data_IF_475265189709
#
_entry.id   IF_475265189709
#
_cell.length_a   1.000
_cell.length_b   1.000
_cell.length_c   1.000
_cell.angle_alpha   90.00
_cell.angle_beta   90.00
_cell.angle_gamma   90.00
#
_symmetry.space_group_name_H-M   'P 1'
#
loop_
_entity.id
_entity.type
_entity.pdbx_description
1 polymer ?
#
# COMPACT_ATOMS: atom_id res chain seq x y z
N UNK A 1 -9.72 35.80 1.56
CA UNK A 1 -9.49 34.99 0.65
C UNK A 1 -10.41 35.14 -0.73
N UNK A 2 -10.04 35.26 -1.69
CA UNK A 2 -11.24 35.06 -2.55
C UNK A 2 -11.58 33.68 -2.69
N UNK A 3 -12.76 33.66 -3.47
CA UNK A 3 -13.20 32.35 -3.51
C UNK A 3 -12.75 32.22 -5.13
N UNK A 4 -12.11 31.29 -5.17
CA UNK A 4 -11.37 30.85 -6.68
C UNK A 4 -12.12 30.56 -7.71
N UNK A 5 -12.05 31.06 -8.78
CA UNK A 5 -13.04 30.89 -9.91
C UNK A 5 -13.65 29.35 -10.51
N UNK A 6 -14.48 29.12 -10.83
CA UNK A 6 -14.92 27.82 -10.97
C UNK A 6 -14.06 27.00 -11.74
N UNK A 7 -12.82 27.76 -12.59
CA UNK A 7 -12.53 27.05 -13.72
C UNK A 7 -10.70 26.63 -13.03
N UNK A 8 -10.23 27.84 -11.73
CA UNK A 8 -9.58 27.46 -10.93
C UNK A 8 -9.56 26.64 -10.21
N UNK A 9 -10.82 26.25 -9.49
CA UNK A 9 -10.62 25.15 -8.51
C UNK A 9 -10.75 24.07 -9.49
N UNK A 10 -11.72 23.44 -10.46
CA UNK A 10 -11.32 22.77 -11.37
C UNK A 10 -9.49 21.89 -11.75
N UNK A 11 -9.24 23.09 -12.12
CA UNK A 11 -7.24 23.12 -12.44
C UNK A 11 -6.81 22.37 -11.42
N UNK A 12 -6.58 22.94 -10.26
CA UNK A 12 -6.17 22.60 -8.86
C UNK A 12 -6.66 21.23 -8.82
N UNK A 13 -8.17 20.64 -8.63
CA UNK A 13 -8.54 19.50 -8.22
C UNK A 13 -7.87 18.73 -9.04
N UNK A 14 -8.10 18.85 -10.88
CA UNK A 14 -7.32 17.52 -11.39
C UNK A 14 -5.57 17.40 -10.94
N UNK A 15 -5.04 18.69 -10.56
CA UNK A 15 -3.56 18.87 -10.22
C UNK A 15 -3.47 17.47 -9.22
N UNK A 16 -4.30 18.17 -7.77
CA UNK A 16 -4.36 17.53 -6.57
C UNK A 16 -4.33 15.55 -6.97
N UNK A 17 -5.96 15.62 -7.19
CA UNK A 17 -6.22 14.45 -7.53
C UNK A 17 -4.78 13.60 -8.40
N UNK A 18 -4.50 14.16 -9.49
CA UNK A 18 -3.36 13.47 -10.13
C UNK A 18 -1.91 13.03 -8.92
N UNK A 19 -1.92 14.03 -8.22
CA UNK A 19 -1.13 13.54 -7.08
C UNK A 19 -1.29 12.82 -5.89
N UNK A 20 -2.28 13.08 -5.37
CA UNK A 20 -3.03 11.86 -4.18
C UNK A 20 -4.44 12.00 -4.72
N UNK A 21 -4.15 10.78 -5.79
CA UNK A 21 -5.64 10.10 -6.12
C UNK A 21 -6.39 8.92 -5.18
N UNK A 22 -6.00 9.12 -3.94
CA UNK A 22 -6.89 8.34 -2.57
C UNK A 22 -7.67 9.49 -2.11
N UNK A 23 -7.87 10.88 -2.04
CA UNK A 23 -8.42 11.83 -1.49
C UNK A 23 -10.03 11.37 -1.60
N UNK A 24 -10.84 11.12 -0.55
CA UNK A 24 -12.40 11.22 -1.02
C UNK A 24 -12.67 12.26 -0.97
N UNK A 25 -14.03 12.50 -1.98
CA UNK A 25 -14.82 13.96 -2.02
C UNK A 25 -15.54 14.24 -0.88
N UNK A 26 -15.39 14.00 0.40
CA UNK A 26 -15.57 14.70 1.83
C UNK A 26 -14.35 15.59 2.25
N UNK A 27 -13.34 15.41 2.10
CA UNK A 27 -11.53 15.82 2.42
C UNK A 27 -11.37 16.66 1.19
N UNK A 28 -11.61 16.56 0.22
CA UNK A 28 -11.58 17.50 -1.32
C UNK A 28 -12.55 18.59 -0.56
N UNK A 29 -13.94 18.25 -0.36
CA UNK A 29 -14.98 19.32 -0.12
C UNK A 29 -14.71 20.09 0.96
N UNK A 30 -13.89 20.00 2.47
CA UNK A 30 -13.23 20.80 3.17
C UNK A 30 -11.69 21.24 3.05
N UNK A 31 -11.26 20.87 1.95
CA UNK A 31 -9.78 21.52 1.56
C UNK A 31 -9.85 22.93 0.64
N UNK A 32 -11.06 22.33 -0.53
CA UNK A 32 -11.31 23.63 -0.99
C UNK A 32 -12.69 24.35 -0.60
N UNK A 33 -13.18 24.40 0.42
CA UNK A 33 -14.70 24.75 1.34
C UNK A 33 -15.69 25.10 0.60
N UNK A 34 -15.85 23.83 -0.21
CA UNK A 34 -17.26 23.59 -1.16
C UNK A 34 -17.99 22.36 -0.45
N UNK A 35 -19.32 22.47 -0.91
CA UNK A 35 -20.10 20.90 -0.45
C UNK A 35 -19.22 20.11 -1.41
N UNK A 36 -19.86 19.08 -0.69
CA UNK A 36 -19.41 17.08 -1.69
C UNK A 36 -20.09 17.39 -2.98
N UNK A 37 -21.21 18.11 -3.18
CA UNK A 37 -21.66 18.16 -4.53
C UNK A 37 -20.95 18.64 -5.41
N UNK A 38 -20.44 19.83 -4.91
CA UNK A 38 -19.66 20.59 -5.56
C UNK A 38 -18.19 19.78 -6.62
N UNK A 39 -17.80 18.95 -5.67
CA UNK A 39 -16.36 18.10 -5.88
C UNK A 39 -16.90 17.55 -7.15
N UNK A 40 -18.40 16.45 -6.49
CA UNK A 40 -18.56 15.50 -7.97
C UNK A 40 -18.76 16.02 -8.62
N UNK A 41 -19.61 17.29 -8.95
CA UNK A 41 -20.14 17.75 -10.13
C UNK A 41 -18.33 18.53 -11.32
N UNK A 42 -17.53 19.11 -10.28
CA UNK A 42 -16.56 19.44 -10.87
C UNK A 42 -15.40 18.46 -11.15
N UNK A 43 -15.69 17.19 -10.64
CA UNK A 43 -14.47 16.03 -10.98
C UNK A 43 -15.53 15.50 -12.20
N UNK A 44 -16.92 15.01 -12.02
CA UNK A 44 -17.68 14.48 -13.41
C UNK A 44 -17.08 15.20 -14.47
N UNK A 45 -16.79 16.72 -14.53
CA UNK A 45 -16.90 17.61 -15.72
C UNK A 45 -15.39 17.22 -16.14
N UNK A 46 -13.80 16.86 -15.45
CA UNK A 46 -12.95 16.93 -15.68
C UNK A 46 -12.26 15.44 -15.82
N UNK A 47 -13.98 14.35 -16.17
CA UNK A 47 -13.84 13.33 -16.59
C UNK A 47 -12.43 12.19 -15.29
N UNK A 48 -13.06 12.77 -14.54
CA UNK A 48 -12.01 12.38 -13.01
C UNK A 48 -13.21 11.55 -12.16
N UNK A 49 -12.92 9.97 -12.89
CA UNK A 49 -13.69 9.17 -11.70
C UNK A 49 -13.49 9.05 -10.08
N UNK A 50 -14.60 7.86 -9.74
CA UNK A 50 -15.20 8.15 -8.50
C UNK A 50 -13.92 7.81 -7.57
N UNK A 51 -13.66 7.67 -5.88
CA UNK A 51 -12.47 6.86 -5.42
C UNK A 51 -12.35 5.52 -5.49
N UNK A 52 -13.32 4.91 -5.64
CA UNK A 52 -13.15 3.53 -5.29
C UNK A 52 -12.92 3.00 -7.12
N UNK A 53 -13.15 3.90 -8.42
CA UNK A 53 -12.48 3.56 -9.60
C UNK A 53 -11.47 3.89 -9.59
N UNK A 54 -10.61 5.35 -9.34
CA UNK A 54 -9.13 5.88 -8.78
C UNK A 54 -8.53 4.33 -7.94
N UNK A 55 -8.62 4.22 -6.81
CA UNK A 55 -8.17 3.12 -6.36
C UNK A 55 -7.98 2.47 -6.85
N UNK A 56 -8.72 1.67 -7.71
CA UNK A 56 -9.13 0.32 -8.56
C UNK A 56 -8.11 0.45 -9.71
N UNK A 57 -7.45 1.65 -10.50
CA UNK A 57 -6.70 1.54 -11.19
C UNK A 57 -5.43 2.28 -11.08
N UNK A 58 -5.31 2.94 -9.93
CA UNK A 58 -3.28 2.93 -9.67
C UNK A 58 -3.48 1.50 -9.16
N UNK A 59 -4.32 0.53 -8.55
CA UNK A 59 -3.83 -0.53 -8.06
C UNK A 59 -3.64 -1.68 -9.10
N UNK A 60 -4.25 -1.75 -10.39
CA UNK A 60 -4.05 -2.24 -11.62
C UNK A 60 -2.97 -2.10 -12.02
N UNK A 61 -2.59 -0.68 -11.91
CA UNK A 61 -1.16 -0.57 -12.51
C UNK A 61 0.09 -1.20 -11.66
N UNK A 62 0.13 -0.97 -10.64
CA UNK A 62 1.00 -1.44 -9.22
C UNK A 62 0.97 -2.77 -9.42
N UNK A 63 0.04 -3.51 -9.33
CA UNK A 63 -0.21 -4.82 -9.57
C UNK A 63 0.57 -5.62 -10.88
N UNK A 64 0.38 -4.95 -12.09
CA UNK A 64 1.13 -4.89 -13.43
C UNK A 64 2.58 -4.54 -13.11
N UNK A 65 3.08 -4.13 -11.99
CA UNK A 65 4.63 -3.64 -12.27
C UNK A 65 5.47 -4.50 -10.81
N UNK A 66 4.44 -5.45 -10.51
CA UNK A 66 5.48 -6.89 -9.31
C UNK A 66 5.59 -7.38 -10.31
N UNK A 67 7.12 -7.74 -9.80
CA UNK A 67 8.37 -8.34 -10.24
C UNK A 67 8.20 -9.52 -9.63
N UNK A 68 8.94 -9.42 -7.97
CA UNK A 68 9.24 -9.97 -7.00
C UNK A 68 8.55 -11.35 -6.30
N UNK A 69 7.59 -10.88 -6.69
CA UNK A 69 6.00 -12.23 -6.28
C UNK A 69 4.44 -11.86 -7.20
N UNK A 70 3.91 -12.94 -7.32
CA UNK A 70 2.61 -13.38 -7.82
C UNK A 70 1.43 -12.18 -7.28
N UNK A 71 0.61 -11.45 -7.79
CA UNK A 71 -0.15 -10.57 -7.17
C UNK A 71 -0.96 -11.32 -6.57
N UNK A 72 -1.08 -12.84 -6.41
CA UNK A 72 -2.14 -13.78 -5.15
C UNK A 72 -1.04 -14.04 -3.79
N UNK A 73 0.17 -14.09 -4.14
CA UNK A 73 1.33 -13.99 -2.72
C UNK A 73 0.91 -12.41 -2.11
N UNK A 74 0.70 -11.38 -2.38
CA UNK A 74 0.54 -9.95 -1.63
C UNK A 74 -0.61 -10.73 -0.84
N UNK A 75 -0.24 -9.81 0.22
CA UNK A 75 -1.39 -9.79 1.33
C UNK A 75 -1.82 -8.43 1.83
N UNK A 76 -3.26 -8.29 1.51
CA UNK A 76 -4.16 -7.31 1.53
C UNK A 76 -4.23 -6.63 -0.14
N UNK A 77 -4.50 -5.48 -0.12
CA UNK A 77 -4.89 -4.95 -1.67
C UNK A 77 -3.34 -3.98 -1.99
N UNK A 78 -2.86 -3.61 -2.78
CA UNK A 78 -1.65 -3.06 -3.02
C UNK A 78 -2.22 -1.84 -3.84
N UNK A 79 -1.93 -0.50 -3.26
CA UNK A 79 -2.36 0.35 -3.34
C UNK A 79 -1.68 1.56 -4.50
N UNK A 80 -0.12 0.98 -4.04
CA UNK A 80 0.76 2.39 -4.98
C UNK A 80 2.19 1.32 -5.08
N UNK A 81 2.91 0.78 -5.53
CA UNK A 81 4.33 0.42 -5.96
C UNK A 81 5.34 1.40 -6.72
N UNK A 82 6.56 1.78 -6.19
CA UNK A 82 7.23 2.22 -7.02
C UNK A 82 8.43 1.47 -7.01
N UNK A 83 8.83 0.39 -7.52
CA UNK A 83 9.51 -0.83 -7.51
C UNK A 83 11.68 0.08 -7.29
N UNK A 84 11.92 -0.36 -6.23
CA UNK A 84 13.01 0.42 -5.49
C UNK A 84 12.97 1.38 -4.64
N UNK A 85 11.55 1.78 -4.52
CA UNK A 85 11.30 3.00 -3.74
C UNK A 85 10.76 3.16 -2.71
N UNK A 86 8.86 2.65 -2.56
CA UNK A 86 7.95 2.81 -1.42
C UNK A 86 6.80 1.89 -2.57
N UNK A 87 5.80 1.62 -1.61
CA UNK A 87 4.69 0.77 -1.62
C UNK A 87 3.83 1.37 -0.26
N UNK A 88 2.81 0.81 -0.93
CA UNK A 88 1.80 0.97 -0.04
C UNK A 88 0.53 -0.04 0.12
N UNK A 89 0.28 -0.97 1.18
CA UNK A 89 -0.87 -1.73 0.77
C UNK A 89 -1.94 -1.45 1.71
N UNK A 90 -3.07 -2.19 1.89
CA UNK A 90 -3.96 -1.96 2.81
C UNK A 90 -4.83 -3.19 2.76
N UNK A 91 -5.10 -3.29 4.05
CA UNK A 91 -5.42 -4.65 4.78
C UNK A 91 -7.09 -4.67 5.69
N UNK A 92 -7.99 -5.08 4.88
CA UNK A 92 -9.05 -4.67 6.38
C UNK A 92 -9.19 -6.47 7.14
N UNK A 93 -9.37 -6.22 8.54
CA UNK A 93 -9.05 -7.43 9.31
C UNK A 93 -10.47 -8.12 9.42
N UNK A 94 -10.64 -9.14 9.07
CA UNK A 94 -11.94 -9.80 8.73
C UNK A 94 -12.11 -11.17 10.26
N UNK A 95 -13.02 -11.67 10.04
CA UNK A 95 -13.38 -12.50 11.54
C UNK A 95 -12.51 -13.89 10.90
N UNK A 96 -12.31 -14.14 10.40
CA UNK A 96 -10.87 -15.59 10.00
C UNK A 96 -9.38 -15.28 10.57
N UNK A 97 -9.57 -13.77 10.34
CA UNK A 97 -8.07 -12.85 11.17
C UNK A 97 -8.02 -13.01 12.34
N UNK A 98 -8.93 -13.08 12.87
CA UNK A 98 -8.80 -12.66 14.68
C UNK A 98 -9.11 -14.08 15.29
N UNK A 99 -8.64 -13.66 16.61
CA UNK A 99 -8.36 -14.57 18.16
C UNK A 99 -10.18 -14.38 18.68
N UNK A 100 -10.73 -15.67 18.22
CA UNK A 100 -12.49 -15.52 18.63
C UNK A 100 -12.57 -15.05 20.35
N UNK A 101 -11.94 -14.99 21.22
CA UNK A 101 -12.52 -14.68 22.33
C UNK A 101 -11.90 -12.97 22.71
N UNK A 102 -10.86 -12.78 21.41
CA UNK A 102 -10.11 -11.47 22.13
C UNK A 102 -10.59 -10.35 21.05
N UNK A 103 -11.33 -11.13 20.13
CA UNK A 103 -11.21 -9.97 18.61
C UNK A 103 -9.97 -9.04 18.12
N UNK A 104 -9.28 -9.70 18.58
CA UNK A 104 -7.75 -8.81 18.00
C UNK A 104 -6.85 -9.76 16.80
N UNK A 105 -7.16 -9.06 15.99
CA UNK A 105 -6.26 -9.64 14.80
C UNK A 105 -4.92 -10.44 15.29
N UNK A 106 -4.66 -12.17 14.58
CA UNK A 106 -3.56 -12.85 14.41
C UNK A 106 -2.47 -12.02 14.03
N UNK A 107 -0.85 -12.00 14.78
CA UNK A 107 0.23 -11.08 14.42
C UNK A 107 0.78 -11.80 12.85
N UNK A 108 0.53 -12.60 12.51
CA UNK A 108 1.12 -13.40 11.61
C UNK A 108 0.23 -12.47 10.43
N UNK A 109 -0.69 -12.10 10.22
CA UNK A 109 -1.52 -11.37 9.15
C UNK A 109 -0.58 -10.32 9.09
N UNK A 110 -0.76 -9.24 10.14
CA UNK A 110 -0.08 -7.88 10.08
C UNK A 110 1.62 -8.10 9.41
N UNK A 111 2.12 -9.59 10.13
CA UNK A 111 3.44 -9.74 9.63
C UNK A 111 3.11 -9.94 8.09
N UNK A 112 2.48 -10.75 7.41
CA UNK A 112 2.44 -11.41 6.42
C UNK A 112 1.80 -10.17 5.05
N UNK A 113 1.28 -9.50 5.42
CA UNK A 113 0.91 -7.95 4.73
C UNK A 113 2.17 -6.99 4.73
N UNK A 114 2.93 -6.68 5.66
CA UNK A 114 4.06 -5.88 5.77
C UNK A 114 5.25 -6.21 4.91
N UNK A 115 5.45 -8.01 5.59
CA UNK A 115 6.50 -8.63 4.63
C UNK A 115 6.43 -9.21 3.05
N UNK A 116 5.05 -9.29 2.47
CA UNK A 116 4.52 -9.23 0.98
C UNK A 116 5.13 -7.85 0.64
N UNK A 117 4.48 -7.17 0.93
CA UNK A 117 4.66 -4.95 0.95
C UNK A 117 6.18 -4.99 0.61
N UNK A 118 7.17 -5.53 1.69
CA UNK A 118 8.77 -5.38 1.70
C UNK A 118 9.19 -6.38 0.43
N UNK A 119 8.70 -7.51 0.00
CA UNK A 119 9.06 -8.24 -1.04
C UNK A 119 8.75 -7.44 -2.36
N UNK A 120 7.88 -7.18 -2.59
CA UNK A 120 7.03 -6.54 -3.37
C UNK A 120 7.79 -4.89 -4.04
N UNK A 121 8.86 -4.78 -3.29
CA UNK A 121 9.50 -3.20 -3.46
C UNK A 121 10.87 -4.34 -4.41
N UNK A 122 11.48 -5.16 -4.24
CA UNK A 122 12.34 -5.86 -4.64
C UNK A 122 12.76 -5.63 -6.49
N UNK A 123 13.43 -5.26 -7.01
CA UNK A 123 13.49 -4.97 -8.76
C UNK A 123 14.32 -6.36 -9.03
N UNK A 124 13.49 -7.66 -8.64
CA UNK A 124 14.20 -8.98 -9.49
C UNK A 124 13.16 -9.72 -9.30
N UNK A 125 13.15 -10.71 -9.96
CA UNK A 125 12.43 -11.91 -10.76
C UNK A 125 11.60 -12.59 -9.79
N UNK A 126 12.49 -12.44 -8.28
CA UNK A 126 11.71 -13.10 -7.11
C UNK A 126 13.52 -12.32 -6.18
N UNK A 127 12.29 -12.47 -4.88
CA UNK A 127 13.08 -11.82 -3.59
C UNK A 127 12.89 -12.95 -2.26
N UNK A 128 13.53 -13.17 -2.00
CA UNK A 128 13.56 -13.61 -0.34
C UNK A 128 14.02 -13.03 0.58
N UNK A 129 13.34 -13.11 2.27
CA UNK A 129 13.27 -12.24 3.63
C UNK A 129 14.40 -13.09 3.93
N UNK A 130 15.60 -12.33 4.35
CA UNK A 130 16.94 -12.69 5.03
C UNK A 130 16.84 -12.56 6.36
N UNK A 131 16.07 -11.54 7.06
CA UNK A 131 15.91 -10.93 8.28
C UNK A 131 14.92 -9.49 8.60
N UNK A 132 14.28 -10.16 9.99
CA UNK A 132 13.14 -8.95 10.26
C UNK A 132 13.46 -8.70 11.68
N UNK A 133 13.75 -7.67 11.95
CA UNK A 133 13.13 -6.78 13.19
C UNK A 133 11.83 -6.66 13.46
N UNK A 134 10.83 -6.52 13.77
CA UNK A 134 9.41 -6.29 14.04
C UNK A 134 9.21 -5.71 15.67
N UNK A 135 8.29 -4.67 15.19
CA UNK A 135 7.50 -4.69 16.75
C UNK A 135 6.05 -3.99 16.84
N UNK A 136 5.10 -4.96 17.28
CA UNK A 136 3.74 -5.13 17.07
C UNK A 136 3.81 -3.67 18.34
N UNK A 137 3.06 -2.89 18.09
CA UNK A 137 2.83 -1.34 18.94
C UNK A 137 1.82 -1.25 19.74
N UNK A 138 0.59 -1.80 19.01
CA UNK A 138 -0.88 -1.65 19.60
C UNK A 138 -1.91 -3.26 18.98
N UNK A 139 -2.98 -3.89 19.89
CA UNK A 139 -3.69 -4.80 19.05
C UNK A 139 -4.13 -3.94 18.04
N UNK A 140 -4.82 -4.62 16.88
CA UNK A 140 -5.47 -4.50 15.49
C UNK A 140 -6.95 -5.21 16.00
N UNK A 141 -8.26 -4.62 16.21
CA UNK A 141 -9.39 -5.10 16.11
C UNK A 141 -10.05 -5.35 15.19
N UNK A 142 -10.93 -6.56 14.61
CA UNK A 142 -12.03 -6.89 13.85
C UNK A 142 -12.57 -5.31 13.09
N UNK A 143 -12.85 -5.60 11.85
CA UNK A 143 -13.35 -4.59 10.95
C UNK A 143 -12.00 -3.19 10.71
N UNK A 144 -10.99 -3.41 11.65
CA UNK A 144 -10.27 -1.62 11.69
C UNK A 144 -9.30 -2.03 10.51
N UNK A 145 -8.99 -0.89 9.63
CA UNK A 145 -8.53 -1.13 8.28
C UNK A 145 -6.67 -0.48 8.38
N UNK A 146 -5.66 -1.75 8.36
CA UNK A 146 -4.50 -1.32 8.72
C UNK A 146 -3.94 -1.03 6.69
N UNK A 147 -3.44 -0.01 6.95
CA UNK A 147 -2.52 0.96 5.57
C UNK A 147 -0.76 0.50 6.32
N UNK A 148 -0.44 -0.22 5.05
CA UNK A 148 0.64 -0.20 5.55
C UNK A 148 1.89 0.75 4.30
N UNK A 149 3.36 1.05 4.57
CA UNK A 149 4.29 1.52 3.69
C UNK A 149 4.90 1.07 3.96
N UNK A 150 6.00 1.17 2.88
CA UNK A 150 6.87 0.23 2.83
C UNK A 150 8.47 1.28 2.32
N UNK A 151 9.63 1.36 2.94
CA UNK A 151 10.20 2.20 1.81
C UNK A 151 11.93 1.22 1.82
N UNK A 152 12.24 1.39 0.76
CA UNK A 152 13.46 0.97 0.38
C UNK A 152 14.55 2.03 1.04
N UNK A 153 15.58 1.75 1.96
CA UNK A 153 16.16 2.64 2.43
C UNK A 153 17.69 2.54 1.97
N UNK A 154 18.06 1.22 1.78
CA UNK A 154 19.11 1.06 0.97
C UNK A 154 19.37 -0.19 0.44
N UNK A 155 19.95 -0.27 -1.03
CA UNK A 155 20.49 -1.04 -1.63
C UNK A 155 21.67 -0.85 -2.19
N UNK A 156 22.62 -2.81 -1.58
CA UNK A 156 23.59 -2.87 -2.70
C UNK A 156 23.81 -4.10 -3.62
N UNK A 157 24.51 -3.82 -5.26
CA UNK A 157 24.64 -4.26 -6.10
C UNK A 157 23.47 -5.20 -6.32
N UNK A 158 22.31 -4.17 -6.33
CA UNK A 158 21.13 -4.92 -6.74
C UNK A 158 20.37 -6.44 -5.97
N UNK A 159 21.64 -6.21 -5.18
CA UNK A 159 21.20 -8.16 -4.60
C UNK A 159 20.87 -7.84 -3.13
N UNK A 160 21.03 -6.67 -2.35
CA UNK A 160 20.40 -6.30 -0.99
C UNK A 160 20.11 -5.42 -0.92
N UNK A 161 18.46 -5.55 -0.45
CA UNK A 161 17.53 -4.42 -0.32
C UNK A 161 17.38 -4.67 1.44
N UNK A 162 17.39 -3.03 2.19
CA UNK A 162 16.80 -2.61 3.73
C UNK A 162 15.57 -2.23 3.22
N UNK A 163 15.06 -2.62 3.75
CA UNK A 163 13.63 -1.81 4.12
C UNK A 163 12.89 -1.50 4.85
N UNK A 164 12.47 -0.56 5.25
CA UNK A 164 11.45 -0.27 6.52
C UNK A 164 9.61 -0.77 6.41
N UNK A 165 9.31 -1.08 7.18
CA UNK A 165 7.97 -1.20 6.51
C UNK A 165 7.13 -0.51 8.06
N UNK A 166 6.10 0.22 7.79
CA UNK A 166 5.53 0.66 9.13
C UNK A 166 3.92 0.51 8.76
N UNK A 167 2.66 0.21 9.63
CA UNK A 167 1.40 -0.09 9.53
C UNK A 167 0.91 1.27 10.89
N UNK A 168 0.05 1.58 10.38
CA UNK A 168 -1.05 2.09 11.09
C UNK A 168 -2.36 1.75 10.92
N UNK A 169 -3.43 2.09 11.91
CA UNK A 169 -4.99 2.07 11.66
C UNK A 169 -5.15 3.46 11.81
N UNK A 170 -5.96 3.89 11.18
CA UNK A 170 -6.17 5.63 11.18
C UNK A 170 -4.51 6.50 11.35
N UNK A 171 -4.78 7.57 11.91
CA UNK A 171 -3.05 8.05 12.49
C UNK A 171 -2.12 7.32 13.72
N UNK A 172 -2.39 6.44 14.31
CA UNK A 172 -1.83 5.17 15.24
C UNK A 172 -1.45 4.12 14.33
N UNK A 173 -0.03 4.42 15.01
CA UNK A 173 1.24 3.07 14.34
C UNK A 173 0.86 2.17 15.15
N UNK A 174 0.63 1.11 14.32
CA UNK A 174 -0.11 -0.55 14.98
C UNK A 174 1.48 -1.52 14.27
N UNK A 175 2.20 -1.72 13.64
CA UNK A 175 3.61 -1.89 13.48
C UNK A 175 4.70 -1.65 12.36
N UNK A 176 5.77 -1.71 13.36
CA UNK A 176 6.79 -1.58 12.68
C UNK A 176 7.73 -1.82 12.46
N UNK A 177 9.00 -2.29 11.50
CA UNK A 177 9.85 -3.68 11.14
C UNK A 177 10.78 -3.04 10.10
N UNK A 178 12.04 -3.61 10.37
CA UNK A 178 13.19 -3.25 9.53
C UNK A 178 13.40 -5.11 8.83
N UNK A 179 13.40 -5.13 7.26
CA UNK A 179 13.76 -6.44 6.36
C UNK A 179 15.33 -6.43 5.99
N UNK A 180 15.71 -6.83 5.60
CA UNK A 180 16.48 -7.61 4.43
C UNK A 180 16.31 -8.90 3.86
N UNK A 181 16.42 -7.95 2.69
CA UNK A 181 15.85 -9.03 1.42
C UNK A 181 16.60 -8.88 0.61
N UNK A 182 16.43 -10.61 -0.20
CA UNK A 182 17.60 -10.74 -1.22
C UNK A 182 16.93 -10.87 -2.71
N UNK A 183 17.90 -9.94 -3.43
CA UNK A 183 16.86 -10.36 -4.70
C UNK A 183 17.77 -11.94 -5.80
N UNK A 184 16.69 -13.00 -6.12
CA UNK A 184 17.08 -13.67 -6.93
C UNK A 184 16.80 -13.46 -8.33
N UNK A 185 17.73 -13.85 -9.17
CA UNK A 185 17.53 -13.35 -10.53
C UNK A 185 17.34 -14.80 -11.15
N UNK A 186 17.72 -16.17 -10.98
CA UNK A 186 17.55 -17.20 -11.28
C UNK A 186 17.78 -18.42 -10.02
N UNK A 187 16.59 -19.05 -9.69
CA UNK A 187 16.69 -20.43 -9.21
C UNK A 187 17.59 -21.55 -9.88
N UNK A 188 18.73 -21.65 -9.40
CA UNK A 188 19.45 -23.00 -10.28
C UNK A 188 18.22 -24.07 -9.50
N UNK A 189 17.74 -24.29 -9.67
CA UNK A 189 16.34 -25.85 -9.51
C UNK A 189 17.27 -26.63 -9.46
N UNK A 190 18.13 -26.65 -8.72
CA UNK A 190 18.57 -28.40 -8.83
C UNK A 190 17.30 -29.28 -8.66
N UNK A 191 17.00 -29.93 -9.50
CA UNK A 191 16.35 -31.22 -9.90
C UNK A 191 17.05 -32.35 -8.34
N UNK A 192 16.80 -32.18 -7.65
CA UNK A 192 16.79 -33.14 -6.68
C UNK A 192 15.97 -34.25 -7.20
N UNK A 193 16.70 -35.33 -7.73
CA UNK A 193 16.49 -36.25 -8.21
C UNK A 193 16.18 -37.22 -6.86
N UNK A 194 14.78 -38.02 -6.30
CA UNK A 194 14.72 -38.38 -5.23
C UNK A 194 14.93 -39.92 -5.83
N UNK A 195 15.63 -40.67 -6.01
CA UNK A 195 16.32 -41.73 -5.99
C UNK A 195 15.51 -42.69 -4.60
#
# INVERSE_FOLDING_TARGET
>A
MGRNSKEERRKILGEELSKHPFFTDDELAERFKVSVSTIRLDRGELGIPELRERTRAVAQEAYSTLKSLDGQELIGELLELVIGERACSELMIEESMVLAKARVARGHYLFAQANSLAIALVDAPMALTGSVELKFIRPVRLGEVVVAVGKVLKRKRNKYYWVQVSARVGTEEVLRGDWVLFAIERLDVRETELE
#
